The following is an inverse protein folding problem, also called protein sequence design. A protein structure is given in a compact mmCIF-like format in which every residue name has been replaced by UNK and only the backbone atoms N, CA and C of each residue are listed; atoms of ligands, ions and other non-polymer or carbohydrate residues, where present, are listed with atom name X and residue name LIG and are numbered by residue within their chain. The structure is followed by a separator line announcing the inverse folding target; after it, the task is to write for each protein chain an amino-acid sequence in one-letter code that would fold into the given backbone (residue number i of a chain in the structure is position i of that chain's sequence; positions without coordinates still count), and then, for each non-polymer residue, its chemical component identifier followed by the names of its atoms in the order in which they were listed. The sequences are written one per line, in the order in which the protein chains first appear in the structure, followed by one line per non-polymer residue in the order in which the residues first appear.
data_IF_152109403201
#
_entry.id   IF_152109403201
#
_cell.length_a   1.000
_cell.length_b   1.000
_cell.length_c   1.000
_cell.angle_alpha   90.00
_cell.angle_beta   90.00
_cell.angle_gamma   90.00
#
_symmetry.space_group_name_H-M   'P 1'
#
loop_
_entity.id
_entity.type
_entity.pdbx_description
1 polymer ?
#
# COMPACT_ATOMS: atom_id res chain seq x y z
N UNK A 1 14.91 -9.86 -3.46
CA UNK A 1 14.11 -9.81 -1.96
C UNK A 1 13.21 -9.38 -2.25
N UNK A 2 11.95 -9.77 -2.17
CA UNK A 2 10.19 -9.49 -2.30
C UNK A 2 10.19 -8.04 -1.90
N UNK A 3 10.21 -7.39 -0.16
CA UNK A 3 10.58 -6.25 -0.22
C UNK A 3 10.65 -5.11 -1.45
N UNK A 4 12.35 -5.56 -1.72
CA UNK A 4 12.62 -4.37 -2.76
C UNK A 4 12.02 -4.50 -4.16
N UNK A 5 12.07 -5.84 -4.50
CA UNK A 5 10.85 -5.81 -5.60
C UNK A 5 9.33 -4.88 -5.76
N UNK A 6 9.10 -5.29 -5.01
CA UNK A 6 7.55 -3.90 -4.72
C UNK A 6 7.72 -2.53 -4.59
N UNK A 7 8.80 -2.31 -3.44
CA UNK A 7 8.99 -0.98 -3.37
C UNK A 7 10.05 -0.21 -4.62
N UNK A 8 10.38 -1.42 -6.02
CA UNK A 8 10.97 -0.64 -6.92
C UNK A 8 9.57 -0.30 -8.05
N UNK A 9 8.37 -1.37 -7.93
CA UNK A 9 7.19 -1.39 -8.29
C UNK A 9 6.59 0.12 -7.85
N UNK A 10 6.61 0.13 -6.79
CA UNK A 10 5.63 1.44 -6.19
C UNK A 10 6.91 2.88 -6.76
N UNK A 11 8.20 2.32 -7.04
CA UNK A 11 8.55 3.91 -7.69
C UNK A 11 8.20 4.49 -8.70
N UNK A 12 8.20 3.22 -9.52
CA UNK A 12 7.85 3.18 -10.90
C UNK A 12 6.09 3.62 -11.04
N UNK A 13 5.79 2.85 -10.16
CA UNK A 13 4.35 3.61 -10.53
C UNK A 13 4.26 5.07 -10.27
N UNK A 14 4.78 5.75 -9.26
CA UNK A 14 4.93 6.89 -9.07
C UNK A 14 5.71 7.88 -9.71
N UNK A 15 6.41 7.51 -10.57
CA UNK A 15 7.22 8.08 -11.87
C UNK A 15 6.53 8.30 -12.67
N UNK A 16 5.69 7.14 -13.50
CA UNK A 16 5.13 7.56 -14.57
C UNK A 16 3.94 8.05 -14.24
N UNK A 17 3.15 8.34 -13.01
CA UNK A 17 1.67 9.28 -12.61
C UNK A 17 2.24 10.85 -12.81
N UNK A 18 3.37 10.69 -11.97
CA UNK A 18 4.34 11.87 -11.85
C UNK A 18 4.06 12.33 -13.45
N UNK A 19 5.00 11.76 -14.54
CA UNK A 19 4.87 12.18 -15.98
C UNK A 19 3.52 12.36 -16.52
N UNK A 20 2.88 11.95 -15.78
CA UNK A 20 1.52 12.36 -16.83
C UNK A 20 0.55 13.35 -16.27
N UNK A 21 0.58 13.57 -14.82
CA UNK A 21 0.11 14.29 -13.75
C UNK A 21 0.04 15.81 -13.37
N UNK A 22 1.80 15.61 -13.18
CA UNK A 22 2.78 16.50 -13.12
C UNK A 22 2.59 17.09 -11.07
N UNK A 23 2.43 15.56 -10.56
CA UNK A 23 2.48 15.59 -9.39
C UNK A 23 2.35 14.23 -8.63
N UNK A 24 2.84 13.94 -7.66
CA UNK A 24 2.79 12.80 -6.88
C UNK A 24 1.59 12.42 -6.58
N UNK A 25 1.23 11.18 -5.87
CA UNK A 25 -0.09 10.56 -5.62
C UNK A 25 0.14 10.65 -4.44
N UNK A 26 -0.87 10.55 -3.12
CA UNK A 26 -1.02 9.79 -1.71
C UNK A 26 -1.39 8.73 -1.91
N UNK A 27 -1.81 7.90 -2.86
CA UNK A 27 -2.73 6.69 -3.17
C UNK A 27 -2.65 5.78 -3.59
N UNK A 28 -2.39 4.69 -3.46
CA UNK A 28 -1.75 3.56 -3.91
C UNK A 28 -2.66 3.16 -5.64
N UNK A 29 -4.15 3.54 -5.29
CA UNK A 29 -4.98 2.82 -6.25
C UNK A 29 -5.18 4.02 -7.20
N UNK A 30 -4.62 4.81 -7.53
CA UNK A 30 -4.57 5.95 -8.04
C UNK A 30 -3.18 5.90 -9.16
N UNK A 31 -2.01 5.80 -8.24
CA UNK A 31 -1.02 5.33 -8.98
C UNK A 31 -0.60 4.19 -9.60
N UNK A 32 -2.02 3.27 -9.32
CA UNK A 32 -1.90 1.88 -9.43
C UNK A 32 -1.21 0.69 -9.30
N UNK A 33 -0.51 1.05 -8.03
CA UNK A 33 0.44 -0.14 -7.23
C UNK A 33 -0.28 -0.70 -6.28
N UNK A 34 -0.51 -2.05 -7.04
CA UNK A 34 -1.11 -3.17 -6.39
C UNK A 34 0.46 -4.17 -6.14
N UNK A 35 0.66 -5.06 -5.29
CA UNK A 35 1.35 -6.32 -5.09
C UNK A 35 0.96 -7.26 -5.42
N UNK A 36 1.59 -8.30 -5.56
CA UNK A 36 0.58 -9.29 -5.42
C UNK A 36 0.39 -9.91 -4.38
N UNK A 37 -0.86 -11.17 -4.35
CA UNK A 37 -1.17 -11.83 -3.03
C UNK A 37 0.03 -12.19 -2.26
N UNK A 38 0.42 -12.54 -1.06
CA UNK A 38 0.65 -13.78 -0.59
C UNK A 38 1.93 -12.40 0.23
N UNK A 39 1.93 -10.89 -0.25
CA UNK A 39 2.98 -10.24 0.42
C UNK A 39 3.20 -10.47 1.67
N UNK A 40 4.26 -10.51 2.11
CA UNK A 40 4.70 -10.70 3.49
C UNK A 40 5.21 -8.94 3.89
N UNK A 41 5.22 -7.92 3.49
CA UNK A 41 5.60 -6.80 3.89
C UNK A 41 4.05 -5.84 3.46
N UNK A 42 4.04 -5.11 4.40
CA UNK A 42 3.03 -3.61 4.50
C UNK A 42 3.64 -2.78 3.58
N UNK A 43 2.88 -2.01 2.31
CA UNK A 43 3.20 -1.18 1.97
C UNK A 43 2.38 0.30 2.67
N UNK A 44 3.72 1.38 2.68
CA UNK A 44 2.68 2.71 3.22
C UNK A 44 2.89 3.86 1.80
N UNK A 45 1.89 4.29 1.31
CA UNK A 45 2.26 5.43 0.18
C UNK A 45 1.76 6.73 0.64
N UNK A 46 1.15 7.02 1.97
CA UNK A 46 0.86 8.27 2.73
C UNK A 46 0.53 8.47 4.10
N UNK A 47 -0.09 8.92 4.79
CA UNK A 47 -0.13 9.19 6.07
C UNK A 47 -1.60 9.16 6.41
N UNK A 48 -2.59 9.86 5.21
CA UNK A 48 -4.20 10.23 5.03
C UNK A 48 -5.48 9.29 4.28
N UNK A 49 -4.99 8.32 4.58
CA UNK A 49 -6.25 7.21 3.74
C UNK A 49 -6.32 5.53 4.06
N UNK A 50 -7.24 5.09 3.36
CA UNK A 50 -7.33 4.36 4.52
C UNK A 50 -6.33 2.52 4.20
N UNK A 51 -6.12 1.90 4.76
CA UNK A 51 -5.21 0.57 4.15
C UNK A 51 -6.13 -0.46 3.74
N UNK A 52 -5.98 -0.91 2.85
CA UNK A 52 -6.30 -2.06 2.25
C UNK A 52 -5.84 -3.25 2.64
N UNK A 53 -7.18 -4.12 3.15
CA UNK A 53 -6.85 -5.09 4.48
C UNK A 53 -6.75 -6.14 3.76
N UNK A 54 -5.76 -6.99 3.84
CA UNK A 54 -5.65 -8.24 3.38
C UNK A 54 -6.10 -9.48 4.40
N UNK A 55 -6.64 -9.60 5.31
CA UNK A 55 -7.49 -10.61 6.00
C UNK A 55 -8.22 -11.70 5.63
N UNK A 56 -8.46 -10.90 4.20
CA UNK A 56 -9.96 -12.49 3.54
C UNK A 56 -8.72 -12.71 2.61
N UNK A 57 -10.06 -13.77 1.60
CA UNK A 57 -9.96 -14.51 0.42
C UNK A 57 -10.29 -13.26 -0.37
N UNK A 58 -10.81 -12.56 -0.28
CA UNK A 58 -11.10 -11.38 -0.83
C UNK A 58 -11.29 -10.50 -0.89
N UNK A 59 -10.61 -9.66 -1.67
CA UNK A 59 -9.91 -8.51 -1.59
C UNK A 59 -11.34 -7.53 -1.16
N UNK A 60 -11.72 -6.52 -0.76
CA UNK A 60 -13.07 -5.74 -1.20
C UNK A 60 -12.63 -4.14 -1.85
N UNK A 61 -13.26 -4.36 -2.87
CA UNK A 61 -13.65 -2.75 -3.37
C UNK A 61 -12.95 -1.39 -2.90
N UNK A 62 -11.74 -0.93 -2.93
CA UNK A 62 -11.58 0.78 -2.45
C UNK A 62 -12.79 1.13 -2.46
N UNK A 63 -13.55 1.54 -1.10
CA UNK A 63 -14.57 2.30 -1.49
C UNK A 63 -13.97 4.17 -1.38
N UNK A 64 -12.68 3.95 -1.02
CA UNK A 64 -11.51 5.49 -0.59
C UNK A 64 -10.89 5.31 -0.94
N UNK A 65 -9.86 6.43 -1.14
CA UNK A 65 -8.34 5.97 -1.31
C UNK A 65 -7.79 5.33 -0.74
N UNK A 66 -6.56 4.83 -1.33
CA UNK A 66 -5.69 3.70 -0.42
C UNK A 66 -4.68 4.00 0.09
N UNK A 67 -4.03 4.38 0.94
CA UNK A 67 -2.90 5.13 1.34
C UNK A 67 -1.78 4.34 1.78
N UNK A 68 -2.00 2.91 2.20
CA UNK A 68 -1.47 1.81 2.72
C UNK A 68 -1.83 0.56 2.42
N UNK A 69 -1.05 -0.55 1.88
CA UNK A 69 -1.22 -2.01 1.50
C UNK A 69 -0.96 -2.86 2.63
N UNK A 70 -1.92 -3.54 3.42
CA UNK A 70 -1.09 -4.33 4.77
C UNK A 70 -0.66 -5.93 3.61
N UNK A 71 0.27 -6.72 5.20
CA UNK A 71 0.64 -7.99 4.87
C UNK A 71 -0.41 -8.82 4.37
N UNK A 72 0.01 -9.83 3.87
CA UNK A 72 -1.53 -10.86 3.31
C UNK A 72 -1.43 -11.59 4.95
N UNK A 73 -2.16 -11.31 5.40
CA UNK A 73 -2.94 -12.16 6.98
C UNK A 73 -3.28 -13.20 6.67
N UNK A 74 -4.03 -12.99 5.69
CA UNK A 74 -5.10 -14.02 5.00
C UNK A 74 -4.63 -15.44 4.68
N UNK A 75 -2.89 -15.08 3.94
CA UNK A 75 -1.79 -16.37 3.76
C UNK A 75 -1.18 -16.67 5.14
N UNK A 76 -0.63 -15.90 5.83
CA UNK A 76 0.42 -16.15 7.25
C UNK A 76 -0.34 -15.89 8.25
N UNK A 77 -1.83 -16.03 8.20
CA UNK A 77 -2.67 -16.50 9.17
C UNK A 77 -3.02 -14.79 9.88
N UNK A 78 -3.99 -14.69 11.06
CA UNK A 78 -4.47 -13.48 11.33
C UNK A 78 -3.40 -12.77 12.62
N UNK A 79 -2.33 -13.55 13.10
CA UNK A 79 -1.24 -13.25 13.89
C UNK A 79 -0.55 -12.52 13.46
N UNK A 80 -0.68 -12.61 12.14
CA UNK A 80 0.92 -11.85 11.01
C UNK A 80 0.06 -10.75 10.85
N UNK A 81 -1.16 -10.20 11.02
CA UNK A 81 -1.63 -8.68 10.83
C UNK A 81 -0.79 -7.52 11.27
N UNK A 82 -0.07 -6.58 10.25
CA UNK A 82 0.61 -5.72 11.40
C UNK A 82 -0.75 -4.65 11.38
N UNK A 83 -0.78 -4.19 12.75
CA UNK A 83 -1.44 -3.43 13.02
C UNK A 83 -0.56 -1.79 12.88
N UNK A 84 -1.17 -0.74 12.24
CA UNK A 84 -1.12 -0.36 11.32
C UNK A 84 -0.63 1.12 12.42
N UNK A 85 0.54 1.22 12.84
CA UNK A 85 1.00 2.12 14.01
C UNK A 85 0.68 3.82 13.24
N UNK A 86 0.08 4.90 13.90
CA UNK A 86 -0.38 5.65 13.36
C UNK A 86 1.13 6.83 13.15
N UNK A 87 0.59 7.13 11.82
CA UNK A 87 1.69 8.32 11.44
C UNK A 87 1.93 9.31 12.17
N UNK A 88 3.36 9.48 12.70
CA UNK A 88 4.24 10.64 13.15
C UNK A 88 4.28 11.51 12.26
N UNK A 89 2.95 12.89 12.26
CA UNK A 89 3.00 13.73 11.30
C UNK A 89 3.61 15.61 11.77
N UNK A 90 4.83 14.74 12.90
CA UNK A 90 5.69 16.02 13.14
C UNK A 90 6.15 16.55 11.64
N UNK A 91 5.89 18.27 12.09
CA UNK A 91 6.42 19.06 11.25
C UNK A 91 7.74 19.34 11.53
N UNK A 92 8.32 19.32 10.91
CA UNK A 92 10.05 20.14 11.14
C UNK A 92 10.26 21.12 11.05
#
# INVERSE_FOLDING_TARGET
SEAKTNLKALYTAQKSFFSEKDRYSSFANEIGFAPERGNRYAYRVSVGGVCEVRSGNVIPVAADAISCIENDSFRFGANSQIANPAPETATF
#
